data_IF_339128163769
#
_entry.id   IF_339128163769
#
_cell.length_a   1.000
_cell.length_b   1.000
_cell.length_c   1.000
_cell.angle_alpha   90.00
_cell.angle_beta   90.00
_cell.angle_gamma   90.00
#
_symmetry.space_group_name_H-M   'P 1'
#
loop_
_entity.id
_entity.type
_entity.pdbx_description
1 polymer ?
#
# COMPACT_ATOMS: atom_id res chain seq x y z
N UNK A 1 -16.24 6.54 -5.57
CA UNK A 1 -15.10 6.16 -5.39
C UNK A 1 -14.64 5.20 -6.60
N UNK A 2 -15.35 3.92 -7.78
CA UNK A 2 -14.20 3.52 -8.58
C UNK A 2 -14.68 4.62 -9.68
N UNK A 3 -15.28 5.52 -10.00
CA UNK A 3 -15.12 6.20 -11.15
C UNK A 3 -13.87 7.40 -11.19
N UNK A 4 -13.79 7.75 -10.08
CA UNK A 4 -12.14 8.35 -9.63
C UNK A 4 -11.36 7.58 -9.90
N UNK A 5 -11.05 6.18 -9.46
CA UNK A 5 -10.14 5.73 -9.31
C UNK A 5 -9.38 5.13 -10.82
N UNK A 6 -10.66 5.20 -11.96
CA UNK A 6 -10.39 4.63 -13.18
C UNK A 6 -9.75 5.70 -13.63
N UNK A 7 -10.25 7.03 -13.65
CA UNK A 7 -9.34 8.59 -14.17
C UNK A 7 -8.28 8.65 -13.81
N UNK A 8 -7.93 7.58 -12.47
CA UNK A 8 -6.82 8.51 -11.91
C UNK A 8 -5.91 7.23 -12.57
N UNK A 9 -6.13 6.60 -12.60
CA UNK A 9 -5.50 5.15 -13.11
C UNK A 9 -4.66 5.18 -14.74
N UNK A 10 -5.99 5.65 -15.56
CA UNK A 10 -5.70 6.23 -17.35
C UNK A 10 -5.16 7.54 -16.97
N UNK A 11 -4.98 8.60 -16.04
CA UNK A 11 -4.22 9.59 -16.51
C UNK A 11 -2.89 9.96 -15.79
N UNK A 12 -2.46 8.87 -14.58
CA UNK A 12 -1.28 8.95 -14.23
C UNK A 12 -0.29 7.46 -14.40
N UNK A 13 -1.13 6.47 -14.75
CA UNK A 13 -0.34 5.13 -15.01
C UNK A 13 -0.69 4.06 -13.50
N UNK A 14 -1.07 2.83 -13.78
CA UNK A 14 -0.69 2.08 -12.61
C UNK A 14 0.40 2.44 -11.58
N UNK A 15 1.56 2.43 -12.14
CA UNK A 15 2.93 2.54 -11.91
C UNK A 15 2.66 3.73 -10.62
N UNK A 16 2.43 4.67 -11.17
CA UNK A 16 2.84 6.45 -10.32
C UNK A 16 1.63 6.08 -9.40
N UNK A 17 0.62 5.99 -9.85
CA UNK A 17 -0.52 6.39 -8.32
C UNK A 17 -0.67 5.05 -7.40
N UNK A 18 0.38 3.53 -7.96
CA UNK A 18 0.90 2.78 -6.63
C UNK A 18 1.91 3.57 -6.10
N UNK A 19 2.81 4.07 -6.18
CA UNK A 19 4.26 4.21 -5.43
C UNK A 19 3.58 5.70 -4.83
N UNK A 20 2.80 6.64 -5.52
CA UNK A 20 1.80 7.92 -4.81
C UNK A 20 0.97 7.27 -3.33
N UNK A 21 0.38 6.30 -3.37
CA UNK A 21 -0.25 5.77 -2.64
C UNK A 21 0.45 4.85 -1.18
N UNK A 22 1.69 4.19 -1.95
CA UNK A 22 3.09 3.47 -1.00
C UNK A 22 3.36 4.97 -0.08
N UNK A 23 4.06 5.84 -0.56
CA UNK A 23 4.55 7.28 0.05
C UNK A 23 3.70 8.12 0.95
N UNK A 24 2.45 8.05 0.57
CA UNK A 24 1.14 8.86 1.71
C UNK A 24 1.10 7.77 2.66
N UNK A 25 0.88 6.69 2.46
CA UNK A 25 1.36 5.49 3.98
C UNK A 25 2.12 5.84 4.49
N UNK A 26 3.42 5.75 4.25
CA UNK A 26 4.97 5.98 4.65
C UNK A 26 4.83 7.38 5.47
N UNK A 27 4.15 8.49 4.71
CA UNK A 27 4.15 9.68 5.48
C UNK A 27 2.80 9.60 6.69
N UNK A 28 1.64 8.54 6.44
CA UNK A 28 0.82 8.18 7.65
C UNK A 28 1.33 7.37 8.62
N UNK A 29 2.10 6.55 8.21
CA UNK A 29 2.70 5.71 9.53
C UNK A 29 3.71 7.13 10.31
N UNK A 30 4.58 7.80 9.76
CA UNK A 30 5.25 8.51 10.36
C UNK A 30 4.03 10.13 11.34
N UNK A 31 2.59 10.17 10.80
CA UNK A 31 1.96 10.93 11.80
C UNK A 31 1.53 10.47 12.56
N UNK A 32 1.20 9.24 12.71
CA UNK A 32 0.79 8.59 13.73
C UNK A 32 1.77 8.29 15.00
N UNK A 33 3.16 7.64 14.50
CA UNK A 33 4.32 7.43 15.66
C UNK A 33 4.25 8.79 16.07
N UNK A 34 4.62 9.68 15.20
CA UNK A 34 4.80 10.95 16.00
C UNK A 34 3.78 11.49 17.06
N UNK A 35 2.59 11.53 16.57
CA UNK A 35 1.65 12.41 17.43
C UNK A 35 0.16 11.34 17.66
N UNK A 36 0.52 10.19 18.70
CA UNK A 36 -0.23 9.34 18.87
C UNK A 36 -1.13 9.70 19.42
N UNK A 37 -1.03 10.53 20.44
CA UNK A 37 -2.25 10.98 21.53
C UNK A 37 -2.87 12.51 20.85
N UNK A 38 -3.20 12.68 19.55
CA UNK A 38 -3.63 13.58 19.03
C UNK A 38 -4.77 12.67 18.24
N UNK A 39 -6.17 13.07 18.92
CA UNK A 39 -7.14 12.83 18.13
C UNK A 39 -7.51 13.08 16.79
N UNK A 40 -7.66 14.26 16.45
CA UNK A 40 -7.18 15.19 15.52
C UNK A 40 -6.41 14.59 13.80
N UNK A 41 -4.94 14.00 15.03
CA UNK A 41 -4.13 13.62 13.75
C UNK A 41 -4.69 12.35 13.64
N UNK A 42 -4.98 11.26 14.48
CA UNK A 42 -5.67 10.05 14.42
C UNK A 42 -6.95 9.60 13.29
N UNK A 43 -7.59 10.85 13.24
CA UNK A 43 -8.70 11.13 12.33
C UNK A 43 -7.93 11.41 11.12
N UNK A 44 -7.39 12.09 10.76
CA UNK A 44 -6.94 12.29 9.49
C UNK A 44 -6.31 11.59 8.78
N UNK A 45 -4.93 10.95 9.75
CA UNK A 45 -4.30 9.53 9.45
C UNK A 45 -5.13 8.57 8.96
N UNK A 46 -6.55 8.43 9.52
CA UNK A 46 -7.21 7.15 9.11
C UNK A 46 -8.03 7.59 7.82
N UNK A 47 -8.27 8.97 7.44
CA UNK A 47 -9.12 9.15 6.32
C UNK A 47 -7.73 9.01 5.19
N UNK A 48 -6.64 9.27 5.08
CA UNK A 48 -5.63 9.29 4.46
C UNK A 48 -5.20 7.86 4.13
N UNK A 49 -5.59 6.78 5.34
CA UNK A 49 -5.71 4.89 5.15
C UNK A 49 -6.71 4.91 4.16
N UNK A 50 -8.10 5.41 4.45
CA UNK A 50 -8.81 4.91 3.50
C UNK A 50 -8.69 5.04 1.91
N UNK A 51 -7.72 6.41 1.86
CA UNK A 51 -7.56 6.79 0.42
C UNK A 51 -6.67 5.99 -0.15
N UNK A 52 -5.33 6.01 0.72
CA UNK A 52 -3.89 5.12 0.09
C UNK A 52 -4.32 4.05 0.26
N UNK A 53 -5.23 3.11 0.83
CA UNK A 53 -5.62 1.58 0.66
C UNK A 53 -6.03 1.39 -0.33
N UNK A 54 -7.41 2.21 -0.67
CA UNK A 54 -8.24 1.84 -1.99
C UNK A 54 -7.65 2.19 -3.35
N UNK A 55 -6.63 3.22 -3.14
CA UNK A 55 -5.99 3.46 -4.56
C UNK A 55 -4.77 2.67 -4.63
N UNK A 56 -3.55 1.67 -3.33
CA UNK A 56 -2.96 0.93 -3.93
C UNK A 56 -3.76 -0.35 -4.13
N UNK A 57 -4.96 -1.16 -3.57
CA UNK A 57 -5.36 -1.99 -4.27
C UNK A 57 -6.15 -1.98 -5.45
N UNK A 58 -6.34 -0.81 -5.90
CA UNK A 58 -6.94 -0.64 -7.05
C UNK A 58 -5.54 -0.77 -8.19
N UNK A 59 -4.50 -0.43 -8.13
CA UNK A 59 -3.52 -0.28 -8.77
C UNK A 59 -2.85 -1.73 -8.81
N UNK A 60 -2.87 -1.99 -7.92
CA UNK A 60 -2.36 -3.70 -7.35
C UNK A 60 -3.04 -4.67 -8.58
N UNK A 61 -4.10 -4.48 -8.38
CA UNK A 61 -5.39 -5.24 -9.12
C UNK A 61 -5.29 -5.13 -10.71
N UNK A 62 -4.91 -3.84 -10.81
CA UNK A 62 -5.20 -3.38 -12.57
C UNK A 62 -3.62 -3.80 -12.96
N UNK A 63 -2.42 -4.47 -12.20
CA UNK A 63 -1.42 -4.67 -12.61
C UNK A 63 -1.31 -6.35 -12.96
N UNK A 64 -2.27 -7.00 -11.80
CA UNK A 64 -2.29 -8.41 -11.74
C UNK A 64 -3.58 -8.74 -12.74
N UNK A 65 -4.59 -7.98 -13.39
CA UNK A 65 -5.13 -7.98 -14.53
C UNK A 65 -4.18 -7.58 -15.90
N UNK A 66 -3.06 -6.84 -16.04
CA UNK A 66 -2.22 -6.63 -16.77
C UNK A 66 -1.58 -8.00 -17.05
N UNK A 67 -0.56 -8.35 -16.02
CA UNK A 67 0.73 -9.67 -16.29
C UNK A 67 -0.17 -10.76 -16.60
N UNK A 68 -1.88 -11.37 -15.76
CA UNK A 68 -1.84 -12.25 -16.10
C UNK A 68 -3.59 -12.08 -16.48
N UNK A 69 -3.59 -12.69 -18.21
CA UNK A 69 -4.58 -12.40 -18.86
C UNK A 69 -5.41 -13.82 -18.80
N UNK A 70 -6.61 -13.24 -19.91
CA UNK A 70 -7.94 -14.12 -19.85
C UNK A 70 -7.97 -15.22 -18.84
N UNK A 71 -8.07 -16.20 -18.73
CA UNK A 71 -8.25 -17.36 -17.60
C UNK A 71 -7.48 -17.43 -17.02
N UNK A 72 -5.79 -16.77 -16.80
CA UNK A 72 -5.42 -16.75 -15.42
C UNK A 72 -5.80 -15.64 -15.06
N UNK A 73 -6.07 -14.39 -14.59
CA UNK A 73 -6.68 -13.28 -14.07
C UNK A 73 -7.20 -13.72 -12.60
N UNK A 74 -8.23 -14.97 -12.69
CA UNK A 74 -8.73 -15.06 -11.22
C UNK A 74 -7.69 -16.11 -10.18
N UNK A 75 -6.80 -16.78 -11.22
CA UNK A 75 -5.77 -16.99 -10.47
C UNK A 75 -4.39 -15.97 -10.17
N UNK A 76 -4.37 -15.03 -10.85
CA UNK A 76 -2.99 -14.08 -10.84
C UNK A 76 -4.05 -13.28 -9.39
N UNK A 77 -5.03 -12.82 -9.05
CA UNK A 77 -5.76 -11.98 -8.28
C UNK A 77 -5.68 -13.58 -6.86
N UNK A 78 -5.69 -14.54 -6.86
CA UNK A 78 -5.88 -15.56 -5.84
C UNK A 78 -4.46 -15.52 -5.51
N UNK A 79 -3.70 -15.56 -5.99
CA UNK A 79 -2.39 -15.20 -6.00
C UNK A 79 -1.67 -14.04 -5.30
N UNK A 80 -2.04 -13.06 -5.27
CA UNK A 80 -1.69 -11.46 -4.97
C UNK A 80 -2.53 -11.37 -3.53
N UNK A 81 -3.86 -12.10 -3.77
CA UNK A 81 -4.63 -11.69 -2.30
C UNK A 81 -3.80 -13.01 -0.86
N UNK A 82 -3.26 -13.84 -1.78
CA UNK A 82 -3.13 -15.20 -0.75
C UNK A 82 -1.75 -14.65 0.27
N UNK A 83 -0.42 -14.15 -1.24
CA UNK A 83 0.72 -13.66 -0.44
C UNK A 83 0.66 -12.29 0.01
N UNK A 84 -0.32 -11.25 -0.39
CA UNK A 84 -0.33 -10.24 0.07
C UNK A 84 -1.13 -10.41 1.38
N UNK A 85 -2.28 -10.27 1.84
CA UNK A 85 -3.11 -10.30 2.59
C UNK A 85 -3.21 -11.45 3.72
N UNK A 86 -2.53 -12.84 2.79
CA UNK A 86 -2.80 -13.94 3.50
C UNK A 86 -1.07 -13.95 4.70
N UNK A 87 -0.20 -14.52 3.82
CA UNK A 87 1.00 -14.77 4.37
C UNK A 87 1.75 -13.49 5.13
N UNK A 88 1.68 -12.38 4.09
CA UNK A 88 2.49 -10.67 4.46
C UNK A 88 1.45 -9.77 5.63
N UNK A 89 0.03 -10.58 6.02
CA UNK A 89 -0.93 -9.44 6.42
C UNK A 89 -0.33 -10.81 8.03
N UNK A 90 -0.05 -11.97 8.43
CA UNK A 90 0.62 -12.66 9.36
C UNK A 90 1.55 -12.27 9.24
N UNK A 91 2.66 -12.21 8.54
CA UNK A 91 4.01 -12.20 8.82
C UNK A 91 4.11 -10.58 9.57
N UNK A 92 2.94 -9.42 9.08
CA UNK A 92 3.37 -8.61 9.39
C UNK A 92 2.89 -8.01 10.44
N UNK A 93 1.63 -8.65 11.19
CA UNK A 93 1.00 -9.10 12.13
C UNK A 93 1.99 -9.45 13.74
N UNK A 94 2.64 -10.18 13.29
CA UNK A 94 3.58 -10.63 14.69
C UNK A 94 4.40 -10.05 14.40
N UNK A 95 5.20 -9.44 13.24
CA UNK A 95 6.26 -8.80 13.79
C UNK A 95 6.28 -7.74 14.01
N UNK A 96 4.78 -6.75 14.11
CA UNK A 96 4.34 -5.11 14.68
C UNK A 96 4.11 -5.81 15.86
N UNK A 97 3.82 -6.68 16.09
CA UNK A 97 3.58 -7.12 18.02
C UNK A 97 4.69 -6.93 18.20
N UNK A 98 5.83 -8.00 18.00
CA UNK A 98 6.96 -8.32 18.71
C UNK A 98 7.46 -6.68 18.47
N UNK A 99 7.92 -6.09 17.51
CA UNK A 99 7.99 -4.59 17.92
C UNK A 99 7.77 -3.71 18.72
N UNK A 100 6.30 -3.54 18.56
CA UNK A 100 5.66 -3.02 19.44
C UNK A 100 6.01 -3.19 21.06
N UNK A 101 6.04 -4.37 21.42
CA UNK A 101 6.36 -4.84 22.74
C UNK A 101 7.79 -4.80 23.20
N UNK A 102 8.70 -4.64 22.22
CA UNK A 102 10.46 -4.83 22.56
C UNK A 102 11.09 -3.56 22.00
N UNK A 103 10.74 -2.88 21.13
CA UNK A 103 10.80 -1.23 21.12
C UNK A 103 10.00 -0.16 20.61
N UNK A 104 8.81 -0.14 21.51
CA UNK A 104 7.40 0.48 21.33
C UNK A 104 6.78 1.04 19.95
N UNK A 105 6.00 1.74 20.34
CA UNK A 105 4.73 2.48 18.90
C UNK A 105 5.64 3.23 18.00
N UNK A 106 6.57 4.11 18.51
CA UNK A 106 7.68 4.91 17.28
C UNK A 106 8.22 4.38 16.77
N UNK A 107 8.97 3.44 17.19
CA UNK A 107 9.72 2.14 16.28
C UNK A 107 9.01 1.36 15.16
N UNK A 108 7.84 0.74 15.55
CA UNK A 108 6.92 0.36 14.94
C UNK A 108 6.49 0.88 13.82
N UNK A 109 6.07 2.06 13.80
CA UNK A 109 5.78 2.72 12.93
C UNK A 109 7.24 3.24 11.77
N UNK A 110 7.94 3.59 12.57
CA UNK A 110 8.96 3.65 11.73
C UNK A 110 9.36 2.66 10.74
N UNK A 111 9.57 1.52 11.36
CA UNK A 111 9.58 0.22 10.38
C UNK A 111 8.88 0.53 9.45
N UNK A 112 7.26 0.41 10.19
CA UNK A 112 6.47 0.45 8.80
C UNK A 112 6.41 1.23 7.97
N UNK A 113 7.09 2.37 7.98
CA UNK A 113 7.40 3.78 7.35
C UNK A 113 8.68 3.13 6.24
N UNK A 114 9.92 2.73 6.88
CA UNK A 114 10.55 1.82 5.75
C UNK A 114 10.32 0.96 4.90
N UNK A 115 9.09 -0.32 5.33
CA UNK A 115 8.83 -0.72 4.19
C UNK A 115 8.04 -0.42 3.14
N UNK A 116 7.20 0.48 3.75
CA UNK A 116 6.33 1.67 2.36
C UNK A 116 7.12 2.04 1.70
N UNK A 117 8.37 2.73 2.25
CA UNK A 117 9.15 3.28 1.51
C UNK A 117 10.04 2.32 0.14
N UNK A 118 10.46 1.46 1.21
CA UNK A 118 11.28 0.37 0.07
C UNK A 118 10.26 -0.32 -0.87
N UNK A 119 8.79 -0.74 -0.57
CA UNK A 119 7.90 -1.10 -1.67
C UNK A 119 7.81 -0.04 -3.18
N UNK A 120 7.62 1.13 -2.30
CA UNK A 120 7.70 2.13 -3.61
C UNK A 120 8.78 2.37 -4.23
N UNK A 121 9.87 1.92 -3.66
CA UNK A 121 10.93 2.18 -4.62
C UNK A 121 11.04 1.07 -5.68
N UNK A 122 10.70 -0.46 -5.38
CA UNK A 122 10.78 -1.54 -5.93
C UNK A 122 9.65 -1.56 -7.04
N UNK A 123 8.84 -0.96 -6.64
CA UNK A 123 7.61 -0.70 -7.09
C UNK A 123 7.93 0.17 -8.55
N UNK A 124 8.71 1.59 -8.16
CA UNK A 124 9.02 2.01 -9.35
C UNK A 124 10.36 1.77 -10.13
N UNK A 125 11.19 0.78 -9.63
CA UNK A 125 12.08 0.01 -10.17
C UNK A 125 11.79 -1.10 -11.27
N UNK A 126 10.61 -1.62 -10.76
CA UNK A 126 10.66 -2.99 -11.41
C UNK A 126 8.98 -3.07 -11.97
N UNK A 127 8.02 -2.05 -12.29
CA UNK A 127 6.69 -1.52 -12.80
C UNK A 127 7.03 -1.09 -14.01
N UNK A 128 6.98 -1.72 -15.01
CA UNK A 128 7.23 -1.15 -16.49
C UNK A 128 6.15 0.15 -16.84
N UNK A 129 6.84 1.29 -16.61
CA UNK A 129 5.77 2.11 -17.20
C UNK A 129 5.28 2.24 -18.76
N UNK A 130 5.86 1.63 -19.75
CA UNK A 130 5.31 1.35 -20.64
C UNK A 130 3.52 0.63 -20.91
N UNK A 131 3.12 0.58 -20.20
CA UNK A 131 1.86 0.52 -19.84
C UNK A 131 1.33 1.12 -19.70
N UNK A 132 1.30 2.48 -19.06
CA UNK A 132 0.74 3.91 -18.54
C UNK A 132 -0.46 4.29 -19.57
N UNK A 133 -0.18 3.72 -20.79
CA UNK A 133 -1.31 3.98 -22.20
C UNK A 133 -2.52 3.20 -22.37
#
# INVERSE_FOLDING_TARGET
MFIVMHRLLERYGARRVLVASLLLAAMRWIMIGAWPDSLTNIVLAQCLHAATFGTFHASAIHLVHHYFRGRLQGRGQALYSSVSFGAGGAMGSLASGYAWESLGPFHTFAIATVFAVMGAWVAWQFIDSAHDH
#
